data_IF_299395817901
#
_entry.id   IF_299395817901
#
_cell.length_a   1.000
_cell.length_b   1.000
_cell.length_c   1.000
_cell.angle_alpha   90.00
_cell.angle_beta   90.00
_cell.angle_gamma   90.00
#
_symmetry.space_group_name_H-M   'P 1'
#
loop_
_entity.id
_entity.type
_entity.pdbx_description
1 polymer ?
#
# COMPACT_ATOMS: atom_id res chain seq x y z
N UNK A 1 21.65 -2.83 6.19
CA UNK A 1 20.44 -1.85 6.29
C UNK A 1 20.15 -1.14 7.51
N UNK A 2 19.79 0.44 7.15
CA UNK A 2 19.03 0.65 8.47
C UNK A 2 17.60 0.19 9.13
N UNK A 3 18.08 0.15 10.67
CA UNK A 3 16.89 -0.53 11.38
C UNK A 3 15.04 -0.02 10.62
N UNK A 4 14.96 1.54 10.82
CA UNK A 4 13.94 2.16 10.32
C UNK A 4 13.39 1.06 9.06
N UNK A 5 14.38 1.30 8.12
CA UNK A 5 14.14 0.31 6.82
C UNK A 5 13.41 -0.58 6.95
N UNK A 6 14.28 -1.79 8.10
CA UNK A 6 14.11 -2.79 7.85
C UNK A 6 12.82 -3.35 8.28
N UNK A 7 12.04 -2.42 9.21
CA UNK A 7 11.23 -2.77 10.05
C UNK A 7 9.81 -2.35 9.21
N UNK A 8 9.87 -0.90 8.15
CA UNK A 8 8.87 -0.92 7.57
C UNK A 8 9.04 -2.36 6.03
N UNK A 9 10.11 -2.76 5.82
CA UNK A 9 9.67 -3.35 4.92
C UNK A 9 9.31 -5.02 4.96
N UNK A 10 9.54 -5.62 6.40
CA UNK A 10 8.91 -6.93 7.30
C UNK A 10 7.45 -6.50 7.87
N UNK A 11 7.15 -4.91 7.74
CA UNK A 11 5.33 -4.45 8.18
C UNK A 11 4.82 -5.09 6.73
N UNK A 12 5.50 -4.95 5.79
CA UNK A 12 5.09 -4.68 3.93
C UNK A 12 5.01 -6.12 3.55
N UNK A 13 6.02 -6.99 4.01
CA UNK A 13 6.13 -8.58 3.38
C UNK A 13 4.54 -9.20 4.56
N UNK A 14 4.88 -8.92 5.58
CA UNK A 14 3.77 -9.22 6.74
C UNK A 14 2.16 -8.79 5.80
N UNK A 15 1.99 -7.94 5.72
CA UNK A 15 0.58 -7.43 5.24
C UNK A 15 0.24 -7.94 3.49
N UNK A 16 1.27 -8.13 2.74
CA UNK A 16 1.58 -8.79 1.56
C UNK A 16 0.96 -10.31 1.72
N UNK A 17 1.56 -10.88 2.58
CA UNK A 17 1.12 -12.43 2.78
C UNK A 17 -0.12 -12.61 3.45
N UNK A 18 -0.80 -11.34 4.32
CA UNK A 18 -2.08 -11.36 4.55
C UNK A 18 -2.90 -11.11 3.64
N UNK A 19 -2.74 -10.07 2.81
CA UNK A 19 -3.91 -9.70 1.68
C UNK A 19 -3.61 -11.17 0.55
N UNK A 20 -2.46 -11.75 0.60
CA UNK A 20 -2.56 -12.83 -0.33
C UNK A 20 -3.34 -14.24 0.41
N UNK A 21 -3.33 -14.71 1.56
CA UNK A 21 -4.09 -15.34 2.04
C UNK A 21 -5.41 -15.05 1.87
N UNK A 22 -6.00 -14.06 1.94
CA UNK A 22 -7.42 -13.39 1.32
C UNK A 22 -8.14 -14.16 -0.17
N UNK A 23 -6.76 -13.73 -0.69
CA UNK A 23 -6.83 -13.64 -2.37
C UNK A 23 -7.05 -15.19 -2.13
N UNK A 24 -6.57 -16.03 -1.59
CA UNK A 24 -6.20 -17.41 -1.92
C UNK A 24 -7.56 -18.33 -1.07
N UNK A 25 -8.21 -17.65 -0.63
CA UNK A 25 -9.73 -17.92 0.27
C UNK A 25 -11.24 -18.25 -1.17
N UNK A 26 -10.61 -17.01 -1.78
CA UNK A 26 -11.58 -16.85 -3.15
C UNK A 26 -11.40 -17.74 -4.13
N UNK A 27 -12.01 -18.49 -4.44
CA UNK A 27 -11.85 -19.74 -5.87
C UNK A 27 -11.80 -18.94 -7.10
N UNK A 28 -11.22 -19.30 -7.91
CA UNK A 28 -10.41 -18.39 -9.38
C UNK A 28 -11.68 -17.92 -9.66
N UNK A 29 -12.55 -18.96 -9.85
CA UNK A 29 -13.47 -18.32 -10.78
C UNK A 29 -14.98 -17.07 -9.84
N UNK A 30 -14.21 -17.07 -8.96
CA UNK A 30 -15.03 -16.34 -8.11
C UNK A 30 -14.75 -15.02 -8.29
N UNK A 31 -13.49 -14.97 -8.21
CA UNK A 31 -12.55 -13.60 -8.19
C UNK A 31 -12.96 -11.95 -8.61
N UNK A 32 -13.07 -12.25 -9.99
CA UNK A 32 -13.79 -11.26 -11.28
C UNK A 32 -15.32 -10.58 -10.31
N UNK A 33 -16.15 -11.78 -10.19
CA UNK A 33 -17.43 -11.64 -9.43
C UNK A 33 -17.49 -10.31 -8.23
N UNK A 34 -18.07 -9.26 -8.78
CA UNK A 34 -18.99 -8.29 -7.04
C UNK A 34 -20.21 -9.28 -6.34
N UNK A 35 -19.73 -8.78 -4.98
CA UNK A 35 -20.94 -9.60 -4.48
C UNK A 35 -21.87 -8.63 -4.15
N UNK A 36 -21.69 -7.40 -4.66
CA UNK A 36 -23.26 -6.45 -5.06
C UNK A 36 -22.69 -5.68 -6.10
N UNK A 37 -23.58 -4.96 -6.79
CA UNK A 37 -23.66 -4.17 -7.57
C UNK A 37 -22.86 -2.24 -7.33
N UNK A 38 -22.47 -2.39 -6.51
CA UNK A 38 -21.98 -1.13 -5.46
C UNK A 38 -21.04 -1.83 -4.48
N UNK A 39 -20.07 -2.53 -4.87
CA UNK A 39 -19.07 -3.11 -4.10
C UNK A 39 -18.28 -3.60 -5.64
N UNK A 40 -17.13 -3.62 -4.98
CA UNK A 40 -15.50 -4.33 -5.98
C UNK A 40 -15.40 -5.72 -5.14
N UNK A 41 -15.15 -6.40 -6.52
CA UNK A 41 -14.64 -8.10 -7.04
C UNK A 41 -13.29 -7.87 -6.16
N UNK A 42 -12.75 -8.95 -5.98
CA UNK A 42 -11.13 -9.55 -5.46
C UNK A 42 -10.01 -8.95 -6.99
N UNK A 43 -10.48 -8.89 -7.56
CA UNK A 43 -9.71 -8.48 -9.31
C UNK A 43 -9.85 -6.91 -8.87
N UNK A 44 -10.62 -6.51 -8.38
CA UNK A 44 -10.71 -4.56 -8.76
C UNK A 44 -9.96 -4.36 -7.46
N UNK A 45 -10.00 -4.92 -6.21
CA UNK A 45 -9.38 -4.57 -5.61
C UNK A 45 -8.23 -4.27 -5.36
N UNK A 46 -7.67 -5.85 -6.15
CA UNK A 46 -5.59 -5.31 -6.71
C UNK A 46 -5.79 -4.84 -7.14
N UNK A 47 -6.60 -4.70 -8.72
CA UNK A 47 -6.15 -3.43 -9.44
C UNK A 47 -5.90 -2.25 -8.70
N UNK A 48 -6.40 -1.78 -7.93
CA UNK A 48 -6.61 -0.67 -7.12
C UNK A 48 -5.66 -0.36 -6.24
N UNK A 49 -5.19 -1.28 -5.94
CA UNK A 49 -3.69 -1.52 -4.40
C UNK A 49 -2.61 -1.35 -5.89
N UNK A 50 -2.51 -2.18 -6.71
CA UNK A 50 -1.36 -1.95 -7.59
C UNK A 50 -1.16 -0.95 -8.18
N UNK A 51 -2.41 0.45 -8.70
CA UNK A 51 -2.43 1.92 -9.16
C UNK A 51 -1.75 2.68 -7.81
N UNK A 52 -2.47 2.31 -6.86
CA UNK A 52 -2.12 3.18 -5.95
C UNK A 52 -0.39 3.01 -5.32
N UNK A 53 -0.23 2.02 -5.14
CA UNK A 53 1.17 1.82 -4.88
C UNK A 53 2.18 2.10 -5.98
N UNK A 54 1.94 1.64 -7.26
CA UNK A 54 2.73 2.45 -7.91
C UNK A 54 2.81 3.43 -8.40
N UNK A 55 1.97 4.51 -7.95
CA UNK A 55 2.36 5.84 -7.69
C UNK A 55 2.54 6.04 -6.66
N UNK A 56 2.74 5.52 -5.17
CA UNK A 56 3.62 5.87 -4.45
C UNK A 56 4.89 5.67 -4.76
N UNK A 57 5.15 4.60 -5.53
CA UNK A 57 6.37 4.30 -5.28
C UNK A 57 7.40 5.33 -5.94
N UNK A 58 6.70 5.96 -7.53
CA UNK A 58 7.11 6.98 -8.02
C UNK A 58 7.39 8.17 -7.16
N UNK A 59 6.84 8.71 -6.36
CA UNK A 59 6.80 9.83 -5.28
C UNK A 59 8.06 9.04 -4.54
N UNK A 60 8.12 7.94 -3.96
CA UNK A 60 9.30 7.59 -3.00
C UNK A 60 10.44 7.86 -3.89
N UNK A 61 10.53 7.43 -5.30
CA UNK A 61 11.68 7.34 -6.09
C UNK A 61 12.29 8.95 -6.00
N UNK A 62 11.26 9.49 -6.48
CA UNK A 62 11.66 11.17 -6.52
C UNK A 62 12.16 11.76 -6.11
N UNK A 63 11.25 11.54 -4.46
CA UNK A 63 11.92 12.83 -3.36
C UNK A 63 13.17 11.82 -2.80
N UNK A 64 13.32 10.95 -2.95
CA UNK A 64 14.36 10.30 -1.91
C UNK A 64 15.90 10.63 -3.09
N UNK A 65 15.48 10.88 -4.48
CA UNK A 65 16.57 11.10 -5.85
C UNK A 65 17.17 12.03 -5.43
N UNK A 66 15.73 13.02 -5.20
CA UNK A 66 16.55 14.57 -4.99
C UNK A 66 16.86 15.07 -3.43
N UNK A 67 16.32 14.38 -2.38
CA UNK A 67 16.73 14.61 -1.65
C UNK A 67 18.40 14.12 -1.00
N UNK A 68 18.75 12.92 -2.26
CA UNK A 68 20.57 12.55 -1.58
C UNK A 68 20.79 13.56 -2.61
N UNK A 69 19.87 14.23 -3.64
CA UNK A 69 21.55 15.09 -4.97
C UNK A 69 21.76 16.66 -3.83
N UNK A 70 20.48 16.87 -2.66
CA UNK A 70 21.08 17.84 -1.58
C UNK A 70 21.74 18.00 -0.68
N UNK A 71 22.05 16.28 -0.42
CA UNK A 71 23.17 15.82 0.29
C UNK A 71 22.05 15.99 2.20
N UNK A 72 21.05 15.87 2.02
CA UNK A 72 20.22 14.84 2.96
C UNK A 72 20.93 14.12 3.73
N UNK A 73 20.98 14.50 5.33
CA UNK A 73 21.38 13.82 6.50
C UNK A 73 21.71 11.96 6.30
N UNK A 74 22.45 11.43 7.21
CA UNK A 74 22.25 9.71 7.71
C UNK A 74 21.14 9.97 8.39
N UNK A 75 20.15 8.79 8.25
CA UNK A 75 18.97 8.82 9.76
C UNK A 75 20.19 7.90 10.98
N UNK A 76 19.99 8.37 12.25
CA UNK A 76 20.65 8.74 13.22
C UNK A 76 19.86 8.05 14.24
N UNK A 77 18.67 8.01 13.97
CA UNK A 77 17.33 7.21 15.01
C UNK A 77 17.14 6.04 14.68
N UNK A 78 16.62 4.79 15.45
CA UNK A 78 16.93 3.81 15.90
C UNK A 78 15.14 3.49 16.31
N UNK A 79 14.29 4.50 16.94
CA UNK A 79 12.87 4.36 17.24
C UNK A 79 11.73 4.14 16.26
N UNK A 80 10.31 4.25 16.55
CA UNK A 80 9.32 4.28 15.78
C UNK A 80 9.25 5.29 14.70
N UNK A 81 9.25 4.71 13.48
CA UNK A 81 9.04 5.62 12.35
C UNK A 81 7.53 6.48 12.26
N UNK A 82 6.74 6.30 12.51
CA UNK A 82 5.39 6.66 12.56
C UNK A 82 4.33 5.63 14.32
N UNK A 83 3.52 6.77 14.84
CA UNK A 83 3.00 6.77 15.67
C UNK A 83 2.58 5.22 15.84
N UNK A 84 2.10 4.25 17.30
CA UNK A 84 2.01 3.11 16.91
C UNK A 84 -0.07 3.38 16.40
N UNK A 85 -0.59 4.04 16.42
CA UNK A 85 -1.86 4.05 16.08
C UNK A 85 -1.80 4.21 14.98
N UNK A 86 -0.84 4.75 13.84
CA UNK A 86 -0.92 5.44 12.79
C UNK A 86 -1.48 4.73 11.76
N UNK A 87 -1.35 3.26 11.66
CA UNK A 87 -1.69 2.29 10.83
C UNK A 87 -3.17 1.92 11.04
N UNK A 88 -3.09 1.47 12.35
CA UNK A 88 -4.72 1.77 12.43
C UNK A 88 -5.50 2.91 12.38
N UNK A 89 -5.23 4.42 12.13
CA UNK A 89 -6.12 5.42 11.99
C UNK A 89 -5.88 5.36 9.79
N UNK A 90 -5.07 4.89 9.50
CA UNK A 90 -5.14 4.35 7.82
C UNK A 90 -6.30 3.14 7.40
N UNK A 91 -6.43 1.91 8.49
CA UNK A 91 -7.19 0.94 8.18
C UNK A 91 -8.55 1.63 8.46
N UNK A 92 -9.01 2.86 9.14
CA UNK A 92 -10.38 2.71 9.43
C UNK A 92 -10.86 3.06 8.37
N UNK A 93 -11.73 2.11 8.18
CA UNK A 93 -12.87 2.24 7.49
C UNK A 93 -14.62 2.89 7.75
N UNK A 94 -14.74 3.60 9.05
CA UNK A 94 -15.67 4.06 8.93
C UNK A 94 -16.47 5.18 8.42
N UNK A 95 -15.50 5.52 7.67
CA UNK A 95 -15.85 6.43 6.40
C UNK A 95 -15.41 5.92 5.25
N UNK A 96 -16.43 6.02 4.29
CA UNK A 96 -16.58 5.45 3.00
C UNK A 96 -15.59 6.73 2.52
N UNK A 97 -14.58 5.86 1.80
CA UNK A 97 -13.54 6.76 0.61
C UNK A 97 -13.66 6.60 -0.75
N UNK A 98 -13.94 7.50 -1.28
CA UNK A 98 -14.17 7.28 -3.45
C UNK A 98 -13.39 7.16 -3.48
N UNK A 99 -12.71 6.67 -4.27
CA UNK A 99 -11.69 6.39 -5.21
C UNK A 99 -11.66 7.24 -6.17
N UNK A 100 -10.69 7.99 -6.16
CA UNK A 100 -10.50 9.31 -7.86
C UNK A 100 -10.62 8.04 -8.74
N UNK A 101 -10.57 9.18 -9.79
CA UNK A 101 -10.65 8.42 -11.30
C UNK A 101 -9.50 7.97 -11.69
N UNK A 102 -8.51 8.57 -11.34
CA UNK A 102 -6.85 8.01 -11.49
C UNK A 102 -6.23 6.77 -10.66
N UNK A 103 -7.47 6.47 -9.81
CA UNK A 103 -7.48 5.11 -8.67
C UNK A 103 -8.86 4.28 -9.02
N UNK A 104 -9.34 4.39 -10.12
CA UNK A 104 -10.33 3.46 -10.36
C UNK A 104 -10.23 2.32 -10.78
N UNK A 105 -10.22 0.85 -10.70
CA UNK A 105 -10.05 -0.06 -11.68
C UNK A 105 -10.72 0.08 -12.83
N UNK A 106 -9.97 -0.76 -13.91
CA UNK A 106 -10.04 -0.49 -15.35
C UNK A 106 -10.21 -1.57 -15.92
N UNK A 107 -10.38 -3.02 -15.22
CA UNK A 107 -10.79 -3.95 -15.58
C UNK A 107 -9.58 -5.54 -16.10
N UNK A 108 -8.52 -5.50 -15.16
CA UNK A 108 -7.71 -6.26 -15.06
C UNK A 108 -8.63 -7.45 -14.44
N UNK A 109 -7.85 -9.16 -15.10
CA UNK A 109 -8.39 -9.78 -14.09
C UNK A 109 -7.55 -9.96 -12.70
N UNK A 110 -7.55 -10.80 -12.05
CA UNK A 110 -7.64 -11.04 -10.35
C UNK A 110 -5.97 -11.97 -11.09
N UNK A 111 -5.48 -12.03 -11.72
CA UNK A 111 -4.22 -12.81 -11.82
C UNK A 111 -3.07 -11.60 -12.76
N UNK A 112 -3.99 -11.20 -13.16
CA UNK A 112 -3.56 -9.90 -14.06
C UNK A 112 -3.17 -8.52 -13.22
N UNK A 113 -3.84 -8.65 -12.49
CA UNK A 113 -4.40 -7.59 -11.37
C UNK A 113 -3.20 -7.92 -9.81
N UNK A 114 -3.42 -8.85 -9.71
CA UNK A 114 -1.93 -10.04 -8.84
C UNK A 114 -0.91 -9.04 -9.45
N UNK A 115 -0.49 -9.53 -10.58
CA UNK A 115 0.85 -9.50 -11.26
C UNK A 115 1.29 -8.08 -10.87
N UNK A 116 0.59 -7.13 -11.39
CA UNK A 116 0.66 -5.68 -10.97
C UNK A 116 1.15 -5.60 -9.98
N UNK A 117 0.20 -5.90 -9.02
CA UNK A 117 0.74 -5.17 -7.49
C UNK A 117 2.36 -5.98 -7.23
N UNK A 118 2.76 -6.80 -7.91
CA UNK A 118 3.68 -7.42 -7.51
C UNK A 118 4.27 -6.52 -8.01
N UNK A 119 4.45 -6.56 -9.31
CA UNK A 119 5.37 -5.43 -10.11
C UNK A 119 5.29 -3.86 -9.56
N UNK A 120 4.50 -3.50 -8.76
CA UNK A 120 4.29 -2.30 -7.89
C UNK A 120 5.17 -2.28 -6.65
N UNK A 121 4.93 -3.57 -6.03
CA UNK A 121 5.95 -4.02 -4.95
C UNK A 121 6.94 -3.93 -5.00
N UNK A 122 7.86 -4.27 -6.14
CA UNK A 122 9.12 -4.48 -6.79
C UNK A 122 9.53 -2.89 -6.77
N UNK A 123 8.84 -1.94 -7.15
CA UNK A 123 9.12 -0.68 -7.59
C UNK A 123 8.73 0.18 -6.00
N UNK A 124 7.99 -0.15 -5.18
CA UNK A 124 8.41 0.67 -3.86
C UNK A 124 9.40 -0.15 -3.13
N UNK A 125 9.69 -1.67 -3.38
CA UNK A 125 10.95 -1.98 -2.44
C UNK A 125 12.20 -1.38 -3.01
N UNK A 126 12.08 -1.19 -4.15
CA UNK A 126 13.64 0.00 -4.74
C UNK A 126 14.04 0.95 -4.27
N UNK A 127 12.88 1.97 -4.52
CA UNK A 127 12.55 3.09 -4.13
C UNK A 127 12.44 3.27 -2.33
N UNK A 128 11.99 2.65 -1.59
CA UNK A 128 12.72 2.41 -0.12
C UNK A 128 14.75 1.94 0.00
N UNK A 129 14.89 0.78 -0.76
CA UNK A 129 16.08 0.87 -0.20
C UNK A 129 17.33 1.95 -1.02
N UNK A 130 16.82 3.03 -1.92
CA UNK A 130 17.46 3.53 -2.47
C UNK A 130 17.91 5.11 -1.34
N UNK A 131 16.46 4.65 -0.34
CA UNK A 131 16.64 5.81 0.67
C UNK A 131 16.86 5.20 1.89
N UNK A 132 17.71 4.14 1.93
CA UNK A 132 18.35 3.34 3.26
C UNK A 132 19.20 4.17 3.98
N UNK A 133 19.76 4.34 5.21
CA UNK A 133 20.17 5.06 5.70
C UNK A 133 19.93 6.67 5.92
N UNK A 134 18.79 7.25 5.42
CA UNK A 134 19.18 8.19 4.79
C UNK A 134 17.46 9.18 5.81
N UNK A 135 18.12 9.96 6.46
CA UNK A 135 16.83 10.68 7.38
C UNK A 135 15.49 11.13 6.90
N UNK A 136 14.76 10.09 6.32
CA UNK A 136 13.74 10.28 5.88
C UNK A 136 12.40 10.82 6.43
N UNK A 137 12.51 10.93 7.11
CA UNK A 137 11.74 11.55 8.38
C UNK A 137 11.96 13.62 7.84
N UNK A 138 12.61 13.88 7.44
CA UNK A 138 12.88 15.15 7.19
C UNK A 138 12.41 15.86 5.55
N UNK A 139 11.96 14.50 5.15
CA UNK A 139 11.69 15.33 3.63
C UNK A 139 9.99 14.43 3.69
N UNK A 140 9.48 16.28 3.08
CA UNK A 140 7.73 15.73 2.94
C UNK A 140 7.34 15.58 1.74
N UNK A 141 6.34 14.68 1.09
CA UNK A 141 5.35 15.15 0.17
C UNK A 141 3.77 15.34 0.71
N UNK A 142 2.79 15.67 -0.30
CA UNK A 142 1.61 15.90 0.12
C UNK A 142 0.91 14.76 -0.14
N UNK A 143 0.28 14.28 0.79
CA UNK A 143 -0.31 13.04 0.59
C UNK A 143 -2.24 13.64 0.37
N UNK A 144 -2.91 12.93 -0.82
CA UNK A 144 -4.26 13.69 -0.94
C UNK A 144 -5.55 13.43 -0.31
N UNK A 145 -5.20 12.54 0.87
CA UNK A 145 -6.05 12.39 2.31
C UNK A 145 -5.45 12.48 3.72
N UNK A 146 -3.91 12.73 3.41
CA UNK A 146 -3.23 13.10 5.13
C UNK A 146 -2.62 14.45 5.18
N UNK A 147 -2.58 15.05 4.06
CA UNK A 147 -1.91 16.62 3.99
C UNK A 147 -0.54 16.03 4.09
N UNK A 148 0.38 17.06 4.56
CA UNK A 148 1.68 16.81 4.34
C UNK A 148 2.48 15.80 5.28
N UNK A 149 2.81 14.93 4.59
CA UNK A 149 3.91 14.00 5.65
C UNK A 149 4.89 13.83 5.01
N UNK A 150 5.52 13.14 5.99
CA UNK A 150 6.62 12.56 5.69
C UNK A 150 7.32 10.92 4.97
N UNK A 151 8.11 11.13 4.11
CA UNK A 151 8.97 9.48 3.42
C UNK A 151 8.30 8.19 4.36
N UNK A 152 8.62 8.35 5.35
CA UNK A 152 8.61 6.99 5.89
C UNK A 152 7.03 6.96 6.46
N UNK A 153 6.38 8.01 6.41
CA UNK A 153 4.82 7.99 6.86
C UNK A 153 4.14 7.51 5.77
N UNK A 154 4.69 8.08 3.98
CA UNK A 154 4.21 7.53 3.36
C UNK A 154 4.47 5.62 2.80
N UNK A 155 5.49 4.88 3.52
CA UNK A 155 5.65 3.83 3.19
C UNK A 155 5.04 3.66 4.18
N UNK A 156 4.18 3.34 5.42
CA UNK A 156 3.53 3.01 6.59
C UNK A 156 2.37 3.08 5.87
N UNK A 157 2.03 4.77 5.31
CA UNK A 157 0.77 4.32 4.29
C UNK A 157 0.40 2.98 3.65
N UNK A 158 1.46 2.53 2.89
CA UNK A 158 1.53 1.82 2.06
C UNK A 158 0.60 0.54 3.04
N UNK A 159 1.78 0.19 3.81
CA UNK A 159 0.97 -1.00 4.45
C UNK A 159 -0.42 -0.99 5.20
N UNK A 160 -0.64 -0.04 5.66
CA UNK A 160 -2.12 0.59 6.41
C UNK A 160 -3.41 0.77 4.97
N UNK A 161 -2.94 0.80 3.74
CA UNK A 161 -3.85 0.99 2.84
C UNK A 161 -3.76 -0.59 2.74
N UNK A 162 -3.34 -1.52 2.45
CA UNK A 162 -2.82 -2.80 1.98
C UNK A 162 -3.87 -3.88 3.23
N UNK A 163 -3.70 -3.33 4.41
CA UNK A 163 -4.27 -3.81 5.79
C UNK A 163 -5.57 -3.34 5.30
N UNK A 164 -6.57 -2.16 5.26
CA UNK A 164 -7.22 -1.83 5.08
C UNK A 164 -8.00 -2.65 3.60
N UNK A 165 -7.68 -2.62 2.68
CA UNK A 165 -7.77 -4.26 1.71
C UNK A 165 -7.96 -4.78 1.78
N UNK A 166 -7.19 -5.52 2.36
CA UNK A 166 -7.53 -6.92 3.02
C UNK A 166 -8.29 -7.16 4.02
N UNK A 167 -9.33 -6.19 4.48
CA UNK A 167 -10.42 -6.32 5.56
C UNK A 167 -11.28 -6.61 4.49
N UNK A 168 -11.46 -5.35 2.97
CA UNK A 168 -12.65 -5.62 1.99
C UNK A 168 -12.58 -6.90 1.48
N UNK A 169 -11.32 -7.76 1.08
CA UNK A 169 -11.08 -8.75 0.67
C UNK A 169 -11.77 -9.93 1.82
N UNK A 170 -11.83 -10.09 3.16
CA UNK A 170 -12.84 -10.62 3.63
C UNK A 170 -14.08 -10.41 3.63
N UNK A 171 -14.50 -9.31 3.64
CA UNK A 171 -15.89 -9.27 3.40
C UNK A 171 -16.47 -9.39 1.88
N UNK A 172 -15.54 -9.24 0.88
CA UNK A 172 -16.24 -10.22 -0.22
C UNK A 172 -16.13 -11.16 -0.57
N UNK A 173 -15.01 -12.01 0.52
CA UNK A 173 -14.98 -13.32 0.30
C UNK A 173 -16.33 -14.19 1.23
N UNK A 174 -16.82 -13.50 2.11
CA UNK A 174 -17.76 -13.66 3.05
C UNK A 174 -19.32 -13.62 2.15
N UNK A 175 -19.43 -12.51 1.25
CA UNK A 175 -20.59 -12.57 0.92
C UNK A 175 -21.22 -13.24 0.08
N UNK A 176 -19.45 -13.64 -0.88
CA UNK A 176 -19.50 -14.63 -2.05
C UNK A 176 -19.76 -15.80 -1.26
N UNK A 177 -19.56 -16.47 0.01
CA UNK A 177 -19.57 -17.64 0.41
C UNK A 177 -21.11 -17.87 0.37
N UNK A 178 -22.02 -16.40 1.41
CA UNK A 178 -23.63 -16.78 1.87
C UNK A 178 -24.09 -16.97 0.25
N UNK A 179 -23.70 -16.90 -0.66
CA UNK A 179 -24.58 -17.11 -1.90
C UNK A 179 -25.06 -18.46 -2.28
#
# INVERSE_FOLDING_TARGET
>A
MHVRTQRLLDELDTHRAALRAEVDRVPPALREQRPAPDRWSVAEVLEHLSMVENRIAGVLEGRIAAARAEGLREETETGPVVPENYVALVRDRSRPRVASEASTPRGLDAEGAWAALEQARGALRRAVLAGDGLALGEVTAPHPALGEIDLYQWIAFVGGHEVRHTDQLREVADALAAR
#
